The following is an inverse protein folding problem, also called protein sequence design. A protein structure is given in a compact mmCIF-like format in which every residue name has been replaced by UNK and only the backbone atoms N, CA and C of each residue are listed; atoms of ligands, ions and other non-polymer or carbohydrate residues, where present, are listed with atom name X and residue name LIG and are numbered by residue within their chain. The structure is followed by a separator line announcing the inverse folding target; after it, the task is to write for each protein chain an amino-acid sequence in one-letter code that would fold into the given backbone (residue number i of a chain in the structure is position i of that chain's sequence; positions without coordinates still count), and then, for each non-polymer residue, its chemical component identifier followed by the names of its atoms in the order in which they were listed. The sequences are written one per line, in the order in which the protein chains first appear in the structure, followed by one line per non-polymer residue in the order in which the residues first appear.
data_IF_292017503219
#
_entry.id   IF_292017503219
#
_cell.length_a   1.000
_cell.length_b   1.000
_cell.length_c   1.000
_cell.angle_alpha   90.00
_cell.angle_beta   90.00
_cell.angle_gamma   90.00
#
_symmetry.space_group_name_H-M   'P 1'
#
loop_
_entity.id
_entity.type
_entity.pdbx_description
1 polymer ?
#
# COMPACT_ATOMS: atom_id res chain seq x y z
N UNK A 1 27.19 -24.09 -22.90
CA UNK A 1 27.11 -22.67 -22.75
C UNK A 1 25.61 -22.84 -21.55
N UNK A 2 26.34 -22.52 -20.17
CA UNK A 2 24.95 -22.76 -19.19
C UNK A 2 24.25 -21.16 -19.37
N UNK A 3 23.02 -21.17 -20.04
CA UNK A 3 22.22 -19.97 -19.64
C UNK A 3 21.67 -20.58 -18.24
N UNK A 4 21.45 -19.59 -17.56
CA UNK A 4 21.03 -19.11 -16.27
C UNK A 4 19.84 -18.79 -16.25
N UNK A 5 18.91 -20.21 -15.90
CA UNK A 5 17.81 -20.39 -15.76
C UNK A 5 17.63 -19.49 -13.93
N UNK A 6 16.55 -19.18 -13.42
CA UNK A 6 16.53 -18.41 -12.49
C UNK A 6 16.81 -16.90 -12.04
N UNK A 7 16.13 -15.64 -12.36
CA UNK A 7 14.46 -15.71 -11.47
C UNK A 7 13.93 -14.81 -12.77
N UNK A 8 12.27 -15.35 -12.63
CA UNK A 8 11.31 -14.79 -12.90
C UNK A 8 11.19 -13.63 -11.75
N UNK A 9 11.33 -12.31 -11.95
CA UNK A 9 10.67 -11.61 -10.92
C UNK A 9 9.08 -11.76 -11.42
N UNK A 10 9.02 -12.57 -10.88
CA UNK A 10 6.90 -13.12 -10.69
C UNK A 10 6.73 -12.96 -9.21
N UNK A 11 5.24 -12.71 -8.84
CA UNK A 11 4.84 -13.14 -7.41
C UNK A 11 5.20 -11.84 -6.25
N UNK A 12 5.28 -10.18 -6.85
CA UNK A 12 5.34 -9.31 -6.04
C UNK A 12 3.83 -8.81 -6.03
N UNK A 13 2.99 -8.78 -7.15
CA UNK A 13 1.92 -8.06 -7.51
C UNK A 13 0.35 -9.11 -7.45
N UNK A 14 0.55 -10.52 -7.61
CA UNK A 14 0.18 -11.27 -7.54
C UNK A 14 -0.21 -12.19 -6.50
N UNK A 15 0.46 -11.76 -5.44
CA UNK A 15 0.34 -12.58 -4.40
C UNK A 15 0.19 -11.07 -2.87
N UNK A 16 -0.04 -10.39 -3.07
CA UNK A 16 -0.57 -9.22 -1.92
C UNK A 16 -2.18 -9.79 -1.90
N UNK A 17 -2.51 -10.09 -0.39
CA UNK A 17 -3.73 -10.22 -0.06
C UNK A 17 -4.07 -9.18 -0.08
N UNK A 18 -5.75 -9.44 -0.77
CA UNK A 18 -6.97 -8.74 -0.19
C UNK A 18 -6.93 -8.05 1.11
N UNK A 19 -6.41 -9.19 2.07
CA UNK A 19 -5.70 -8.54 3.39
C UNK A 19 -5.28 -7.49 4.12
N UNK A 20 -4.31 -6.89 2.71
CA UNK A 20 -2.85 -6.43 3.30
C UNK A 20 -3.99 -4.90 2.57
N UNK A 21 -4.91 -4.75 1.75
CA UNK A 21 -6.02 -3.70 0.79
C UNK A 21 -6.79 -3.18 2.85
N UNK A 22 -7.14 -4.56 2.81
CA UNK A 22 -8.27 -4.41 4.31
C UNK A 22 -7.58 -4.01 5.62
N UNK A 23 -6.45 -4.08 5.76
CA UNK A 23 -5.93 -3.82 7.02
C UNK A 23 -4.89 -2.46 6.67
N UNK A 24 -4.70 -1.70 5.42
CA UNK A 24 -4.30 -0.17 5.12
C UNK A 24 -5.89 0.80 5.12
N UNK A 25 -6.99 -0.47 5.18
CA UNK A 25 -8.48 0.96 5.46
C UNK A 25 -8.41 0.94 6.74
N UNK A 26 -8.03 -0.43 7.09
CA UNK A 26 -8.20 -0.43 8.51
C UNK A 26 -7.83 0.55 9.58
N UNK A 27 -6.37 0.98 9.05
CA UNK A 27 -5.39 1.60 9.68
C UNK A 27 -5.85 2.86 9.32
N UNK A 28 -5.98 3.25 8.54
CA UNK A 28 -6.91 4.48 8.01
C UNK A 28 -7.90 5.11 9.31
N UNK A 29 -8.90 3.96 9.67
CA UNK A 29 -10.01 4.18 9.87
C UNK A 29 -9.58 4.42 11.36
N UNK A 30 -8.45 3.63 12.32
CA UNK A 30 -7.61 3.56 13.13
C UNK A 30 -7.00 5.04 13.81
N UNK A 31 -6.61 5.50 12.84
CA UNK A 31 -5.75 6.84 12.84
C UNK A 31 -7.05 8.23 13.18
N UNK A 32 -8.13 7.99 12.65
CA UNK A 32 -8.87 8.75 12.11
C UNK A 32 -9.49 9.07 13.52
N UNK A 33 -9.89 7.63 14.07
CA UNK A 33 -10.53 7.52 15.07
C UNK A 33 -9.37 8.54 16.47
N UNK A 34 -8.20 7.82 16.34
CA UNK A 34 -7.76 8.53 17.61
C UNK A 34 -7.34 9.54 17.69
N UNK A 35 -6.91 10.17 16.39
CA UNK A 35 -7.24 11.78 15.73
C UNK A 35 -8.15 12.60 16.19
N UNK A 36 -9.50 11.84 16.73
CA UNK A 36 -10.77 12.23 16.63
C UNK A 36 -10.86 12.53 18.11
N UNK A 37 -10.01 11.49 19.22
CA UNK A 37 -10.18 11.39 20.52
C UNK A 37 -8.82 12.30 21.06
N UNK A 38 -7.74 12.58 20.38
CA UNK A 38 -6.67 13.44 20.58
C UNK A 38 -6.57 15.22 20.56
N UNK A 39 -5.72 15.43 21.41
CA UNK A 39 -5.85 16.60 22.16
C UNK A 39 -4.29 17.32 21.82
N UNK A 40 -4.18 18.97 21.74
CA UNK A 40 -2.91 19.31 21.67
C UNK A 40 -1.75 18.74 20.79
N UNK A 41 -0.40 18.56 21.14
CA UNK A 41 0.65 17.52 20.34
C UNK A 41 0.53 16.18 20.04
N UNK A 42 -0.50 15.53 20.56
CA UNK A 42 -0.81 14.02 20.15
C UNK A 42 -1.64 13.95 19.06
N UNK A 43 -2.68 15.58 19.03
CA UNK A 43 -3.34 15.14 17.66
C UNK A 43 -2.72 15.48 16.20
N UNK A 44 -1.55 16.68 16.78
CA UNK A 44 -0.72 16.58 15.58
C UNK A 44 0.42 15.39 14.97
N UNK A 45 0.67 14.79 16.25
CA UNK A 45 0.96 13.97 15.46
C UNK A 45 0.24 12.61 14.90
N UNK A 46 -0.75 12.50 15.29
CA UNK A 46 -1.98 11.75 14.22
C UNK A 46 -2.22 12.11 13.22
N UNK A 47 -2.15 13.44 13.37
CA UNK A 47 -2.29 14.14 11.52
C UNK A 47 -1.01 13.90 10.75
N UNK A 48 -0.30 13.87 11.27
CA UNK A 48 1.23 13.21 10.67
C UNK A 48 1.31 12.13 10.28
N UNK A 49 0.86 10.98 10.68
CA UNK A 49 0.87 9.68 10.76
C UNK A 49 -0.08 9.42 9.60
N UNK A 50 -1.10 9.89 9.92
CA UNK A 50 -2.51 10.05 8.57
C UNK A 50 -2.05 10.48 7.46
N UNK A 51 -1.23 11.42 7.14
CA UNK A 51 -0.63 11.74 5.83
C UNK A 51 0.03 11.08 5.34
N UNK A 52 1.18 10.49 5.99
CA UNK A 52 2.36 9.31 5.64
C UNK A 52 1.52 8.38 5.27
N UNK A 53 0.08 8.10 5.98
CA UNK A 53 -0.33 6.85 5.79
C UNK A 53 -1.73 6.64 4.15
N UNK A 54 -1.94 8.28 4.12
CA UNK A 54 -2.64 8.17 2.97
C UNK A 54 -1.71 8.07 1.65
N UNK A 55 -0.21 8.61 1.90
CA UNK A 55 0.88 9.13 0.99
C UNK A 55 0.75 7.72 0.16
N UNK A 56 1.18 6.43 1.12
CA UNK A 56 2.04 5.23 0.87
C UNK A 56 0.53 4.50 0.42
N UNK A 57 -0.99 4.64 0.52
CA UNK A 57 -1.87 4.29 -0.29
C UNK A 57 -1.98 4.43 -1.07
N UNK A 58 -1.93 5.72 -1.52
CA UNK A 58 -2.11 6.09 -3.27
C UNK A 58 -0.50 5.72 -3.66
N UNK A 59 0.53 5.10 -3.15
CA UNK A 59 1.63 5.06 -4.35
C UNK A 59 1.43 3.36 -3.96
N UNK A 60 0.95 2.92 -3.23
CA UNK A 60 0.07 1.03 -3.13
C UNK A 60 -1.21 1.08 -4.53
N UNK A 61 -2.06 2.04 -4.61
CA UNK A 61 -2.77 2.03 -5.37
C UNK A 61 -2.29 2.50 -6.84
N UNK A 62 -1.65 3.29 -7.21
CA UNK A 62 -0.78 4.06 -8.49
C UNK A 62 0.14 2.48 -9.15
N UNK A 63 0.90 1.76 -7.78
CA UNK A 63 1.95 0.81 -8.47
C UNK A 63 1.06 -0.70 -8.61
N UNK A 64 -0.27 -0.70 -8.37
CA UNK A 64 -1.01 -1.97 -8.49
C UNK A 64 -1.78 -1.45 -9.35
N UNK A 65 -1.90 -0.55 -9.98
CA UNK A 65 -2.29 0.10 -11.32
C UNK A 65 -1.85 0.01 -12.21
N UNK A 66 -0.64 0.35 -12.14
CA UNK A 66 0.18 0.44 -13.43
C UNK A 66 0.71 -1.27 -13.80
N UNK A 67 0.93 -1.97 -12.92
CA UNK A 67 1.32 -3.28 -12.89
C UNK A 67 0.15 -3.96 -13.72
N UNK A 68 -1.14 -3.88 -13.34
CA UNK A 68 -2.53 -4.08 -14.10
C UNK A 68 -2.87 -4.23 -15.82
N UNK A 69 -1.80 -2.68 -15.93
CA UNK A 69 -1.97 -2.30 -17.23
C UNK A 69 -0.73 -2.70 -17.62
N UNK A 70 0.32 -3.51 -17.46
CA UNK A 70 1.78 -3.21 -18.09
C UNK A 70 1.18 -5.31 -18.46
N UNK A 71 0.28 -5.95 -17.23
CA UNK A 71 -0.10 -7.45 -17.73
C UNK A 71 -0.70 -7.54 -18.95
N UNK A 72 -1.58 -6.59 -19.00
CA UNK A 72 -2.96 -6.73 -20.08
C UNK A 72 -2.56 -5.86 -21.49
N UNK A 73 -1.39 -5.53 -21.28
CA UNK A 73 -0.58 -4.95 -22.28
C UNK A 73 0.48 -5.88 -23.12
N UNK A 74 0.34 -6.93 -22.98
CA UNK A 74 1.39 -7.90 -22.98
C UNK A 74 0.75 -9.45 -22.96
N UNK A 75 -0.16 -9.77 -22.92
CA UNK A 75 -0.75 -10.65 -23.03
C UNK A 75 -2.68 -9.87 -24.14
#
# INVERSE_FOLDING_TARGET
MLSYKNESFGDDAETWPDDANANLELLIHDVDQLKSKSIGYEKIMWERVGTELEKETIRFKVWKSSKYEAYTMVN
#
